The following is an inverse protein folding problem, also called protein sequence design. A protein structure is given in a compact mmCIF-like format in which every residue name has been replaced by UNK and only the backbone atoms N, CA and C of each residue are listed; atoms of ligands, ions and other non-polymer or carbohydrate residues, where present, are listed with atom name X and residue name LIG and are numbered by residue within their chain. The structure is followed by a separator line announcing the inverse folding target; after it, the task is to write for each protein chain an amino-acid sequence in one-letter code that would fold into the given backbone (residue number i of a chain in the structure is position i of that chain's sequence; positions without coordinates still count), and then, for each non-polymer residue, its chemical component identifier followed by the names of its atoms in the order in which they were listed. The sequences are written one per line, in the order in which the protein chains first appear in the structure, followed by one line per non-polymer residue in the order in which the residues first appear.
data_IF_074076402705
#
_entry.id   IF_074076402705
#
_cell.length_a   1.000
_cell.length_b   1.000
_cell.length_c   1.000
_cell.angle_alpha   90.00
_cell.angle_beta   90.00
_cell.angle_gamma   90.00
#
_symmetry.space_group_name_H-M   'P 1'
#
loop_
_entity.id
_entity.type
_entity.pdbx_description
1 polymer ?
#
# COMPACT_ATOMS: atom_id res chain seq x y z
N UNK A 1 -4.42 -17.26 -19.94
CA UNK A 1 -5.27 -15.66 -18.69
C UNK A 1 -4.85 -14.75 -19.01
N UNK A 2 -6.00 -14.02 -18.77
CA UNK A 2 -6.16 -12.06 -19.11
C UNK A 2 -5.64 -11.62 -17.36
N UNK A 3 -4.39 -11.34 -17.01
CA UNK A 3 -3.68 -11.14 -15.60
C UNK A 3 -4.11 -9.55 -15.27
N UNK A 4 -4.95 -8.92 -16.31
CA UNK A 4 -5.28 -7.53 -16.06
C UNK A 4 -5.90 -7.59 -14.52
N UNK A 5 -6.60 -8.27 -13.94
CA UNK A 5 -7.89 -7.75 -12.85
C UNK A 5 -6.49 -8.25 -11.68
N UNK A 6 -5.75 -8.90 -11.50
CA UNK A 6 -4.65 -8.84 -10.78
C UNK A 6 -3.96 -7.78 -10.41
N UNK A 7 -3.24 -7.49 -11.70
CA UNK A 7 -2.72 -5.86 -11.90
C UNK A 7 -3.78 -4.63 -11.27
N UNK A 8 -4.74 -4.76 -11.69
CA UNK A 8 -6.01 -3.78 -11.45
C UNK A 8 -5.84 -3.54 -9.79
N UNK A 9 -5.99 -4.30 -9.45
CA UNK A 9 -6.25 -4.83 -7.99
C UNK A 9 -5.18 -4.45 -7.11
N UNK A 10 -4.04 -4.84 -7.33
CA UNK A 10 -2.69 -4.03 -6.95
C UNK A 10 -2.49 -3.07 -7.13
N UNK A 11 -2.88 -1.87 -8.24
CA UNK A 11 -2.54 -0.69 -8.76
C UNK A 11 -3.65 -0.01 -7.29
N UNK A 12 -5.29 -0.54 -7.38
CA UNK A 12 -6.21 0.35 -6.57
C UNK A 12 -5.83 0.44 -5.13
N UNK A 13 -5.06 -1.12 -4.66
CA UNK A 13 -4.74 -1.43 -3.44
C UNK A 13 -3.67 -0.44 -3.06
N UNK A 14 -3.10 -0.12 -3.74
CA UNK A 14 -1.29 0.89 -3.77
C UNK A 14 -2.15 2.02 -3.25
N UNK A 15 -2.80 3.04 -4.20
CA UNK A 15 -3.50 4.17 -3.96
C UNK A 15 -4.80 4.30 -2.46
N UNK A 16 -5.35 3.32 -2.51
CA UNK A 16 -5.93 3.29 -1.42
C UNK A 16 -4.91 2.96 0.33
N UNK A 17 -3.94 2.14 0.13
CA UNK A 17 -2.55 2.53 1.13
C UNK A 17 -2.01 3.70 1.00
N UNK A 18 -1.83 4.36 -0.14
CA UNK A 18 -1.05 5.86 0.23
C UNK A 18 -1.89 6.55 0.99
N UNK A 19 -3.30 6.59 0.49
CA UNK A 19 -4.93 7.39 0.76
C UNK A 19 -4.39 7.59 2.45
N UNK A 20 -4.41 6.14 2.75
CA UNK A 20 -4.97 5.93 4.03
C UNK A 20 -3.60 6.56 5.11
N UNK A 21 -2.56 5.83 4.38
CA UNK A 21 -0.93 6.84 4.72
C UNK A 21 -0.88 8.43 5.00
N UNK A 22 -1.72 9.02 4.25
CA UNK A 22 -1.40 10.31 3.88
C UNK A 22 -2.33 10.96 5.04
N UNK A 23 -3.16 10.52 5.81
CA UNK A 23 -4.16 10.44 7.10
C UNK A 23 -3.00 10.63 8.49
N UNK A 24 -2.23 9.94 8.06
CA UNK A 24 -1.29 10.11 9.64
C UNK A 24 -0.43 10.84 9.40
N UNK A 25 -0.26 11.73 10.07
CA UNK A 25 0.22 12.39 10.98
C UNK A 25 2.16 12.12 11.08
N UNK A 26 2.76 11.48 9.85
CA UNK A 26 4.29 11.73 10.00
C UNK A 26 5.37 12.64 10.49
N UNK A 27 4.56 13.95 10.70
CA UNK A 27 5.49 15.28 11.25
C UNK A 27 5.60 15.34 13.13
N UNK A 28 4.47 14.69 13.56
CA UNK A 28 4.97 13.99 14.50
C UNK A 28 6.12 13.24 15.28
N UNK A 29 6.43 11.84 13.89
CA UNK A 29 7.39 11.21 14.50
C UNK A 29 8.56 11.73 13.94
N UNK A 30 8.59 12.78 13.06
CA UNK A 30 9.90 13.18 12.07
C UNK A 30 10.90 14.02 12.99
N UNK A 31 11.93 13.22 13.22
CA UNK A 31 13.07 14.12 13.59
C UNK A 31 13.40 15.36 12.67
N UNK A 32 13.44 16.95 13.31
CA UNK A 32 13.94 17.85 12.55
C UNK A 32 15.33 17.51 12.05
N UNK A 33 15.23 18.02 10.39
CA UNK A 33 16.23 17.41 9.37
C UNK A 33 16.23 16.67 8.52
N UNK A 34 15.61 15.36 9.18
CA UNK A 34 15.14 14.02 8.53
C UNK A 34 13.82 13.97 7.74
N UNK A 35 13.26 14.92 7.05
CA UNK A 35 12.18 15.16 6.17
C UNK A 35 12.12 14.45 4.82
N UNK A 36 13.72 14.11 4.21
CA UNK A 36 13.50 13.25 3.10
C UNK A 36 13.58 11.83 3.50
N UNK A 37 14.12 11.52 4.70
CA UNK A 37 14.17 9.97 5.21
C UNK A 37 12.65 9.41 5.33
N UNK A 38 12.03 10.49 6.34
CA UNK A 38 10.49 9.91 6.55
C UNK A 38 9.67 9.78 5.03
N UNK A 39 9.63 10.67 3.73
CA UNK A 39 8.99 10.82 2.77
C UNK A 39 9.68 8.87 2.15
N UNK A 40 10.54 8.91 2.59
CA UNK A 40 11.33 7.18 2.07
C UNK A 40 10.39 6.29 2.62
N UNK A 41 10.47 6.40 3.84
CA UNK A 41 9.52 5.55 5.08
C UNK A 41 8.24 5.77 3.93
N UNK A 42 7.61 6.63 4.02
CA UNK A 42 6.48 6.95 3.71
C UNK A 42 6.05 5.86 2.54
N UNK A 43 6.65 6.16 1.42
CA UNK A 43 6.62 5.47 0.03
C UNK A 43 6.83 3.94 0.48
N UNK A 44 7.56 3.64 1.13
CA UNK A 44 8.33 2.21 1.48
C UNK A 44 7.03 1.03 1.89
N UNK A 45 6.00 1.98 3.29
CA UNK A 45 5.06 1.72 3.84
C UNK A 45 3.80 1.43 2.81
N UNK A 46 3.81 2.52 2.27
CA UNK A 46 2.17 2.43 1.41
C UNK A 46 2.80 1.61 0.20
N UNK A 47 3.86 1.51 -0.55
CA UNK A 47 4.03 0.15 -1.15
C UNK A 47 4.05 -1.43 -0.50
N UNK A 48 4.12 -1.18 1.08
CA UNK A 48 4.57 -2.95 1.67
C UNK A 48 3.19 -2.89 1.60
N UNK A 49 2.40 -1.95 2.71
CA UNK A 49 0.53 -2.39 2.48
C UNK A 49 -0.27 -2.41 1.83
N UNK A 50 0.07 -2.01 0.47
CA UNK A 50 -0.68 -1.69 -0.89
C UNK A 50 -0.34 -2.97 -1.09
N UNK A 51 0.88 -3.77 -1.32
CA UNK A 51 1.27 -5.10 -1.58
C UNK A 51 0.58 -6.08 -0.91
N UNK A 52 0.33 -5.98 0.22
CA UNK A 52 -0.41 -6.81 1.54
C UNK A 52 -1.64 -6.81 1.87
N UNK A 53 -2.57 -5.63 1.55
CA UNK A 53 -3.54 -5.77 1.30
C UNK A 53 -3.98 -6.49 -0.28
N UNK A 54 -3.97 -6.05 -1.35
CA UNK A 54 -3.65 -6.79 -2.38
C UNK A 54 -3.52 -8.26 -2.50
N UNK A 55 -2.49 -8.47 -1.88
CA UNK A 55 -2.23 -10.27 -2.15
C UNK A 55 -3.47 -10.66 -1.33
N UNK A 56 -3.94 -9.97 0.33
CA UNK A 56 -5.07 -10.64 1.19
C UNK A 56 -6.27 -10.83 -0.13
N UNK A 57 -6.88 -9.55 -0.61
CA UNK A 57 -7.93 -9.84 -1.77
C UNK A 57 -7.86 -10.99 -2.77
N UNK A 58 -6.51 -11.15 -3.31
CA UNK A 58 -6.31 -12.30 -4.26
C UNK A 58 -6.34 -13.49 -3.67
N UNK A 59 -5.65 -13.49 -1.88
CA UNK A 59 -6.13 -14.61 -1.21
C UNK A 59 -7.32 -15.15 -0.75
N UNK A 60 -7.90 -14.26 -0.61
CA UNK A 60 -9.75 -14.64 -0.28
C UNK A 60 -10.35 -14.44 -1.85
N UNK A 61 -10.17 -14.12 -3.07
CA UNK A 61 -10.63 -14.20 -4.01
C UNK A 61 -10.03 -15.58 -4.64
N UNK A 62 -9.05 -15.99 -4.21
CA UNK A 62 -8.63 -17.50 -4.69
C UNK A 62 -9.00 -18.51 -3.71
N UNK A 63 -9.27 -18.44 -3.14
CA UNK A 63 -9.88 -19.47 -1.77
C UNK A 63 -11.20 -19.35 -1.51
N UNK A 64 -11.92 -18.64 -2.07
CA UNK A 64 -13.25 -18.48 -1.72
C UNK A 64 -14.57 -18.57 -3.51
N UNK A 65 -13.52 -19.08 -4.37
CA UNK A 65 -14.09 -19.41 -5.81
C UNK A 65 -13.43 -20.30 -6.63
N UNK A 66 -12.92 -21.19 -5.89
CA UNK A 66 -12.30 -22.45 -5.74
C UNK A 66 -13.07 -23.91 -4.91
#
# INVERSE_FOLDING_TARGET
MSDYPRIILYLMSFFISAYALYGVDFRKFTRKGKEMHMQVLYILLALALGYAVAQFLLGLSTNYLI
#
